data_IF_216024440660
#
_entry.id   IF_216024440660
#
_cell.length_a   1.000
_cell.length_b   1.000
_cell.length_c   1.000
_cell.angle_alpha   90.00
_cell.angle_beta   90.00
_cell.angle_gamma   90.00
#
_symmetry.space_group_name_H-M   'P 1'
#
loop_
_entity.id
_entity.type
_entity.pdbx_description
1 polymer ?
#
# COMPACT_ATOMS: atom_id res chain seq x y z
N UNK A 1 -13.36 -0.09 37.85
CA UNK A 1 -12.96 0.24 36.78
C UNK A 1 -13.93 -0.08 36.07
N UNK A 2 -14.31 1.15 35.08
CA UNK A 2 -13.00 1.53 33.77
C UNK A 2 -13.49 3.19 34.23
N UNK A 3 -12.19 3.80 34.72
CA UNK A 3 -11.54 4.11 33.59
C UNK A 3 -12.00 4.86 32.83
N UNK A 4 -12.87 6.18 32.78
CA UNK A 4 -12.40 7.17 31.74
C UNK A 4 -11.15 8.63 31.92
N UNK A 5 -10.79 7.89 30.74
CA UNK A 5 -9.39 9.02 30.72
C UNK A 5 -9.35 10.16 30.33
N UNK A 6 -8.42 10.74 31.20
CA UNK A 6 -8.00 12.34 31.39
C UNK A 6 -7.69 12.37 30.18
N UNK A 7 -8.59 14.04 29.84
CA UNK A 7 -8.31 14.93 28.78
C UNK A 7 -7.85 15.62 29.80
N UNK A 8 -6.20 16.31 29.83
CA UNK A 8 -5.81 17.43 30.20
C UNK A 8 -5.91 18.03 29.06
N UNK A 9 -6.64 19.45 28.81
CA UNK A 9 -6.74 20.07 27.98
C UNK A 9 -7.17 21.30 28.23
N UNK A 10 -6.21 22.22 28.53
CA UNK A 10 -6.39 23.77 28.72
C UNK A 10 -7.10 24.26 29.92
N UNK A 11 -6.77 24.69 31.21
CA UNK A 11 -7.45 25.50 32.36
C UNK A 11 -7.50 26.55 31.49
N UNK A 12 -8.82 26.96 31.65
CA UNK A 12 -9.88 27.98 31.41
C UNK A 12 -9.34 28.97 32.26
N UNK A 13 -9.15 30.35 31.71
CA UNK A 13 -8.26 31.63 32.48
C UNK A 13 -8.97 31.74 33.65
N UNK A 14 -8.25 32.40 34.51
CA UNK A 14 -8.39 32.39 36.12
C UNK A 14 -9.53 33.14 36.08
N UNK A 15 -9.94 33.84 35.49
CA UNK A 15 -10.75 34.63 35.20
C UNK A 15 -12.38 34.25 35.04
N UNK A 16 -11.84 33.36 33.97
CA UNK A 16 -13.84 32.61 33.74
C UNK A 16 -14.06 31.45 35.14
N UNK A 17 -12.78 30.79 35.74
CA UNK A 17 -13.08 30.17 36.65
C UNK A 17 -13.56 31.02 37.57
N UNK A 18 -12.95 32.17 38.19
CA UNK A 18 -14.04 32.92 39.20
C UNK A 18 -14.77 33.61 38.88
N UNK A 19 -15.69 33.64 37.45
CA UNK A 19 -17.02 33.85 37.22
C UNK A 19 -17.89 32.78 37.43
N UNK A 20 -17.22 31.61 37.35
CA UNK A 20 -17.80 29.86 37.49
C UNK A 20 -18.35 29.79 38.97
N UNK A 21 -17.27 30.44 39.52
CA UNK A 21 -17.31 30.12 41.02
C UNK A 21 -18.40 31.13 41.64
N UNK A 22 -18.08 32.41 41.47
CA UNK A 22 -19.37 33.33 41.22
C UNK A 22 -20.74 33.15 41.26
N UNK A 23 -20.63 32.55 39.94
CA UNK A 23 -22.22 31.99 39.87
C UNK A 23 -22.53 31.09 40.18
N UNK A 24 -22.05 30.17 40.55
CA UNK A 24 -22.10 28.99 41.25
C UNK A 24 -22.59 29.12 42.99
N UNK A 25 -21.56 30.55 43.54
CA UNK A 25 -21.54 31.20 44.61
C UNK A 25 -23.43 31.75 44.88
N UNK A 26 -23.84 32.56 43.90
CA UNK A 26 -25.00 32.94 43.76
C UNK A 26 -25.90 32.37 43.59
N UNK A 27 -25.95 30.89 43.25
CA UNK A 27 -27.17 30.26 42.83
C UNK A 27 -27.11 29.43 44.24
N UNK A 28 -26.14 29.29 45.16
CA UNK A 28 -26.19 28.81 46.24
C UNK A 28 -27.19 29.48 46.89
N UNK A 29 -26.42 30.98 47.23
CA UNK A 29 -27.63 32.11 48.06
C UNK A 29 -28.47 32.41 47.94
N UNK A 30 -29.19 32.13 46.25
CA UNK A 30 -30.22 31.76 45.74
C UNK A 30 -31.30 30.77 46.78
N UNK A 31 -31.02 29.83 46.52
CA UNK A 31 -31.42 28.38 47.13
C UNK A 31 -31.04 27.98 48.25
N UNK A 32 -30.08 28.82 49.39
CA UNK A 32 -30.26 29.46 50.66
C UNK A 32 -31.30 30.27 50.98
N UNK A 33 -31.68 31.49 50.02
CA UNK A 33 -32.77 32.26 50.53
C UNK A 33 -34.19 31.48 50.18
N UNK A 34 -34.15 30.98 49.09
CA UNK A 34 -35.50 30.01 48.94
C UNK A 34 -35.97 29.00 49.79
N UNK A 35 -34.98 28.51 50.47
CA UNK A 35 -34.93 27.66 51.30
C UNK A 35 -35.64 28.10 52.88
N UNK A 36 -35.08 29.39 53.25
CA UNK A 36 -35.15 29.96 54.38
C UNK A 36 -36.31 31.11 54.80
N UNK A 37 -37.03 31.10 53.24
CA UNK A 37 -38.17 31.70 52.99
C UNK A 37 -39.26 30.48 52.77
N UNK A 38 -39.10 29.09 52.41
CA UNK A 38 -39.88 28.33 52.58
C UNK A 38 -40.35 27.68 54.01
N UNK A 39 -39.05 27.80 55.14
CA UNK A 39 -38.52 27.65 56.49
C UNK A 39 -39.81 28.52 57.29
N UNK A 40 -39.32 29.80 56.78
CA UNK A 40 -40.08 30.72 57.51
C UNK A 40 -41.64 30.94 57.06
N UNK A 41 -41.81 30.70 56.17
CA UNK A 41 -43.57 30.05 56.01
C UNK A 41 -44.18 29.50 56.58
N UNK A 42 -43.28 28.22 56.68
CA UNK A 42 -43.72 26.90 57.18
C UNK A 42 -43.88 27.36 59.04
N UNK A 43 -42.86 27.88 59.72
CA UNK A 43 -42.78 28.44 60.64
C UNK A 43 -44.23 29.51 61.31
N UNK A 44 -44.05 30.15 60.03
CA UNK A 44 -45.30 31.34 60.94
C UNK A 44 -46.81 30.08 60.11
N UNK A 45 -46.85 29.46 59.47
CA UNK A 45 -48.37 28.69 59.20
C UNK A 45 -48.78 27.84 60.30
N UNK A 46 -47.59 27.37 60.93
CA UNK A 46 -47.72 26.40 61.99
C UNK A 46 -47.85 27.41 63.14
N UNK A 47 -47.11 28.34 63.59
CA UNK A 47 -47.66 29.62 64.49
C UNK A 47 -49.05 29.32 64.70
N UNK A 48 -50.12 29.89 63.28
CA UNK A 48 -51.55 30.24 62.72
C UNK A 48 -51.87 29.28 63.62
N UNK A 49 -51.61 27.71 62.80
CA UNK A 49 -52.28 26.33 63.49
C UNK A 49 -52.47 26.40 64.66
N UNK A 50 -51.36 26.76 65.49
CA UNK A 50 -50.87 26.80 67.22
C UNK A 50 -52.13 27.70 67.82
N UNK A 51 -51.85 28.47 67.26
CA UNK A 51 -53.07 29.87 67.98
C UNK A 51 -54.21 29.54 67.63
N UNK A 52 -54.89 28.84 66.81
CA UNK A 52 -56.15 28.40 66.05
C UNK A 52 -56.19 27.18 66.93
N UNK A 53 -55.49 25.98 66.97
CA UNK A 53 -55.62 24.86 68.34
C UNK A 53 -55.83 25.28 69.29
N UNK A 54 -55.56 26.91 69.95
CA UNK A 54 -55.38 27.28 71.28
C UNK A 54 -56.45 28.09 71.59
N UNK A 55 -57.02 28.69 70.98
CA UNK A 55 -58.14 29.11 70.58
C UNK A 55 -59.42 28.10 70.83
N UNK A 56 -59.69 27.02 69.57
CA UNK A 56 -60.55 26.14 70.24
C UNK A 56 -60.30 24.76 71.35
N UNK A 57 -58.93 25.11 71.95
CA UNK A 57 -58.70 24.84 73.28
C UNK A 57 -59.29 25.80 74.39
N UNK A 58 -59.29 26.79 74.28
CA UNK A 58 -59.70 28.06 74.95
C UNK A 58 -61.25 27.83 75.11
N UNK A 59 -61.52 27.72 74.04
CA UNK A 59 -63.35 27.61 73.49
C UNK A 59 -63.66 26.04 74.21
N UNK A 60 -63.19 25.20 74.18
CA UNK A 60 -63.43 23.58 74.57
C UNK A 60 -63.48 23.72 76.00
N UNK A 61 -62.23 24.41 76.92
CA UNK A 61 -62.13 24.65 78.36
C UNK A 61 -63.52 25.40 78.66
N UNK A 62 -63.70 26.40 77.92
CA UNK A 62 -65.07 27.20 78.01
C UNK A 62 -66.64 26.01 78.24
N UNK A 63 -66.70 25.46 77.20
CA UNK A 63 -67.84 24.60 77.45
C UNK A 63 -67.69 23.39 78.21
N UNK A 64 -66.46 22.96 78.67
CA UNK A 64 -66.16 21.94 79.56
C UNK A 64 -66.24 22.67 81.07
N UNK A 65 -65.97 24.02 81.45
CA UNK A 65 -66.59 24.48 82.48
C UNK A 65 -67.92 24.90 83.10
N UNK A 66 -69.11 25.12 81.44
CA UNK A 66 -69.83 25.41 81.55
C UNK A 66 -71.10 24.16 81.63
N UNK A 67 -70.00 23.07 80.99
CA UNK A 67 -70.71 22.11 81.30
C UNK A 67 -70.71 21.19 82.87
N UNK A 68 -69.30 21.66 83.47
CA UNK A 68 -68.72 21.34 85.05
C UNK A 68 -69.89 22.30 86.11
N UNK A 69 -70.24 23.21 85.41
CA UNK A 69 -71.17 24.47 86.49
C UNK A 69 -72.33 23.35 86.36
N UNK A 70 -72.83 23.12 85.48
CA UNK A 70 -74.16 22.50 84.85
C UNK A 70 -73.84 21.33 85.75
N UNK A 71 -72.92 20.30 85.64
CA UNK A 71 -72.68 19.49 86.83
C UNK A 71 -72.60 19.85 88.33
N UNK A 72 -72.41 20.88 88.74
CA UNK A 72 -72.11 21.09 90.15
C UNK A 72 -73.64 21.78 90.38
N UNK A 73 -74.74 21.43 89.83
CA UNK A 73 -76.24 21.91 89.85
C UNK A 73 -77.06 20.40 89.80
N UNK A 74 -76.52 19.32 88.95
CA UNK A 74 -77.33 18.01 88.90
C UNK A 74 -76.37 16.87 89.40
N UNK A 75 -76.07 17.06 90.58
CA UNK A 75 -75.28 15.85 91.47
C UNK A 75 -76.63 14.88 91.40
N UNK A 76 -76.32 13.49 90.27
CA UNK A 76 -76.16 12.32 90.82
C UNK A 76 -77.04 12.12 92.13
N UNK A 77 -78.22 11.75 91.53
CA UNK A 77 -79.36 11.24 92.89
C UNK A 77 -79.74 9.76 92.32
N UNK A 78 -78.40 8.66 92.36
CA UNK A 78 -78.74 7.39 92.49
C UNK A 78 -79.39 6.86 93.39
N UNK A 79 -80.97 6.50 93.24
CA UNK A 79 -80.83 4.81 94.04
C UNK A 79 -81.03 4.87 95.95
N UNK A 80 -82.32 5.75 96.33
CA UNK A 80 -82.70 4.60 97.34
C UNK A 80 -84.22 4.66 97.83
N UNK A 81 -84.98 3.79 96.49
CA UNK A 81 -86.41 2.97 97.01
C UNK A 81 -86.56 1.70 96.25
N UNK A 82 -85.70 1.01 96.39
CA UNK A 82 -86.06 -0.63 96.31
C UNK A 82 -87.27 -1.12 96.90
N UNK A 83 -88.47 -0.60 96.21
CA UNK A 83 -89.76 -1.35 96.68
C UNK A 83 -89.77 -2.75 96.19
N UNK A 84 -89.85 -3.65 97.31
CA UNK A 84 -89.52 -4.92 96.79
C UNK A 84 -91.19 -5.24 96.04
N UNK A 85 -91.27 -5.59 94.99
CA UNK A 85 -92.26 -5.90 94.18
C UNK A 85 -92.03 -6.72 93.11
N UNK A 86 -93.01 -7.68 92.37
CA UNK A 86 -92.98 -8.36 90.87
C UNK A 86 -92.32 -7.66 89.71
N UNK A 87 -92.74 -6.29 89.40
CA UNK A 87 -92.29 -5.55 88.44
C UNK A 87 -91.02 -5.02 88.62
N UNK A 88 -90.72 -5.12 89.60
CA UNK A 88 -89.03 -4.91 89.80
C UNK A 88 -87.86 -5.58 88.94
N UNK A 89 -88.50 -7.55 89.28
CA UNK A 89 -87.68 -8.10 88.29
C UNK A 89 -88.08 -8.28 86.96
N UNK A 90 -88.84 -8.04 86.59
CA UNK A 90 -89.40 -7.43 84.77
C UNK A 90 -88.45 -6.32 84.32
N UNK A 91 -88.17 -5.34 85.17
CA UNK A 91 -87.41 -4.45 84.72
C UNK A 91 -86.03 -4.61 84.75
N UNK A 92 -85.61 -5.41 85.58
CA UNK A 92 -84.38 -5.80 85.80
C UNK A 92 -83.83 -6.73 84.43
N UNK A 93 -85.00 -7.73 84.35
CA UNK A 93 -84.74 -8.37 82.97
C UNK A 93 -85.03 -7.80 82.23
N UNK A 94 -85.60 -7.03 81.67
CA UNK A 94 -85.55 -5.92 80.50
C UNK A 94 -84.38 -5.27 80.19
N UNK A 95 -83.50 -4.44 80.82
CA UNK A 95 -82.35 -3.96 81.17
C UNK A 95 -80.96 -5.43 80.95
N UNK A 96 -81.27 -6.76 81.58
CA UNK A 96 -80.52 -7.67 81.23
C UNK A 96 -80.75 -7.84 79.37
N UNK A 97 -81.56 -7.80 78.60
CA UNK A 97 -82.29 -8.34 77.60
C UNK A 97 -81.78 -7.16 76.44
N UNK A 98 -81.93 -5.89 77.31
CA UNK A 98 -81.23 -4.80 76.19
C UNK A 98 -79.80 -4.71 76.46
N UNK A 99 -79.27 -4.98 77.55
CA UNK A 99 -77.44 -5.40 77.84
C UNK A 99 -77.24 -6.66 76.34
N UNK A 100 -77.98 -7.49 76.39
CA UNK A 100 -77.63 -9.07 75.91
C UNK A 100 -77.88 -8.38 74.22
N UNK A 101 -78.64 -7.49 73.77
CA UNK A 101 -78.60 -7.13 72.41
C UNK A 101 -78.00 -6.21 72.25
N UNK A 102 -77.74 -5.28 72.54
CA UNK A 102 -76.61 -4.20 73.14
C UNK A 102 -75.49 -5.10 72.56
N UNK A 103 -74.70 -6.32 73.42
CA UNK A 103 -73.63 -6.87 73.32
C UNK A 103 -73.69 -7.83 71.88
N UNK A 104 -74.78 -8.29 71.78
CA UNK A 104 -75.28 -9.02 70.28
C UNK A 104 -75.00 -7.71 68.86
N UNK A 105 -75.28 -6.96 69.19
CA UNK A 105 -74.98 -6.15 67.98
C UNK A 105 -73.42 -5.45 67.75
N UNK A 106 -73.02 -5.21 69.26
CA UNK A 106 -71.38 -4.88 69.06
C UNK A 106 -70.94 -6.07 68.76
N UNK A 107 -71.24 -7.55 68.86
CA UNK A 107 -70.30 -8.67 68.16
C UNK A 107 -70.80 -8.95 66.97
N UNK A 108 -71.61 -8.40 66.48
CA UNK A 108 -72.22 -8.43 65.10
C UNK A 108 -70.87 -7.26 64.00
N UNK A 109 -71.53 -6.11 65.03
CA UNK A 109 -71.07 -4.85 64.33
C UNK A 109 -68.85 -5.49 64.29
N UNK A 110 -68.52 -6.17 65.02
CA UNK A 110 -66.99 -6.57 65.53
C UNK A 110 -66.51 -7.67 64.50
N UNK A 111 -67.77 -8.99 64.08
CA UNK A 111 -67.64 -9.81 63.21
C UNK A 111 -67.28 -9.20 61.51
N UNK A 112 -68.41 -8.05 61.28
CA UNK A 112 -68.60 -7.14 60.63
C UNK A 112 -67.41 -6.75 59.79
N UNK A 113 -66.62 -5.83 60.99
CA UNK A 113 -65.74 -5.37 60.59
C UNK A 113 -64.09 -6.23 60.55
N UNK A 114 -64.47 -6.89 61.12
CA UNK A 114 -63.55 -8.08 60.91
C UNK A 114 -63.47 -8.90 59.35
N UNK A 115 -64.23 -8.88 59.47
CA UNK A 115 -65.00 -9.93 57.30
C UNK A 115 -63.89 -8.68 56.64
N UNK A 116 -64.19 -7.40 57.22
CA UNK A 116 -64.18 -6.40 56.04
C UNK A 116 -62.77 -5.69 56.07
N UNK A 117 -62.22 -6.04 57.33
CA UNK A 117 -60.82 -6.20 57.31
C UNK A 117 -59.77 -6.93 56.28
N UNK A 118 -60.47 -8.50 56.47
CA UNK A 118 -59.81 -9.50 55.83
C UNK A 118 -59.71 -9.42 54.44
N UNK A 119 -60.84 -8.99 53.96
CA UNK A 119 -61.37 -8.56 52.53
C UNK A 119 -60.09 -7.52 52.25
N UNK A 120 -59.85 -6.64 52.63
CA UNK A 120 -59.17 -5.25 52.72
C UNK A 120 -57.26 -5.85 52.63
N UNK A 121 -57.50 -6.62 53.58
CA UNK A 121 -55.85 -7.44 53.85
C UNK A 121 -55.89 -8.03 52.20
N UNK A 122 -56.71 -9.39 51.72
CA UNK A 122 -56.78 -9.45 50.77
C UNK A 122 -56.36 -8.77 49.32
N UNK A 123 -57.04 -8.02 49.40
CA UNK A 123 -56.97 -6.68 47.85
C UNK A 123 -55.92 -5.78 48.09
N UNK A 124 -55.38 -5.71 49.09
CA UNK A 124 -53.88 -5.12 49.22
C UNK A 124 -52.89 -5.93 48.77
N UNK A 125 -53.02 -7.52 49.19
CA UNK A 125 -52.26 -8.72 48.83
C UNK A 125 -52.28 -9.04 47.41
N UNK A 126 -53.19 -8.43 46.59
CA UNK A 126 -53.51 -8.57 45.69
C UNK A 126 -53.33 -7.45 44.96
N UNK A 127 -53.32 -6.12 45.29
CA UNK A 127 -52.55 -5.12 44.37
C UNK A 127 -51.27 -5.27 44.13
N UNK A 128 -50.43 -5.65 45.89
CA UNK A 128 -49.15 -6.07 45.94
C UNK A 128 -48.27 -6.72 44.90
N UNK A 129 -48.79 -7.69 45.10
CA UNK A 129 -48.62 -8.87 43.79
C UNK A 129 -48.94 -8.67 42.19
N UNK A 130 -49.99 -7.79 42.12
CA UNK A 130 -50.27 -7.13 40.55
C UNK A 130 -49.25 -6.42 40.27
N UNK A 131 -49.08 -5.07 41.55
CA UNK A 131 -47.52 -4.38 40.73
C UNK A 131 -46.31 -5.30 40.77
N UNK A 132 -45.73 -5.92 41.81
CA UNK A 132 -44.92 -7.08 41.78
C UNK A 132 -44.67 -7.44 39.93
N UNK A 133 -46.59 -8.24 39.53
CA UNK A 133 -46.41 -8.71 37.81
C UNK A 133 -45.49 -7.59 36.80
N UNK A 134 -46.12 -6.49 36.93
CA UNK A 134 -46.40 -5.32 36.27
C UNK A 134 -44.73 -5.22 36.30
N UNK A 135 -44.06 -4.86 37.62
CA UNK A 135 -42.78 -4.39 37.18
C UNK A 135 -41.78 -5.62 37.18
N UNK A 136 -41.82 -7.08 37.27
CA UNK A 136 -41.57 -7.89 36.72
C UNK A 136 -41.30 -7.51 35.10
N UNK A 137 -42.63 -7.80 34.49
CA UNK A 137 -42.51 -7.33 32.90
C UNK A 137 -42.04 -6.34 32.38
N UNK A 138 -42.20 -5.49 33.15
CA UNK A 138 -41.23 -4.03 32.93
C UNK A 138 -39.70 -4.40 32.87
N UNK A 139 -39.27 -4.96 33.00
CA UNK A 139 -37.93 -5.58 33.90
C UNK A 139 -37.32 -6.41 32.61
N UNK A 140 -38.95 -7.29 32.13
CA UNK A 140 -38.36 -8.31 31.10
C UNK A 140 -38.23 -7.44 29.90
N UNK A 141 -39.11 -6.90 29.67
CA UNK A 141 -39.29 -6.01 28.57
C UNK A 141 -37.75 -5.63 27.74
N UNK A 142 -37.52 -4.20 29.35
CA UNK A 142 -36.34 -3.85 29.73
C UNK A 142 -34.80 -4.56 29.19
N UNK A 143 -35.07 -5.71 29.60
CA UNK A 143 -34.05 -6.72 29.50
C UNK A 143 -33.75 -7.83 28.02
N UNK A 144 -34.64 -7.70 27.61
CA UNK A 144 -35.19 -8.57 26.44
C UNK A 144 -34.63 -6.63 25.12
N UNK A 145 -35.63 -5.61 25.39
CA UNK A 145 -35.06 -4.31 24.70
C UNK A 145 -33.06 -4.15 24.83
N UNK A 146 -32.59 -4.66 26.36
CA UNK A 146 -31.02 -4.42 25.87
C UNK A 146 -30.44 -5.56 25.39
N UNK A 147 -31.38 -6.61 25.38
CA UNK A 147 -30.51 -8.02 24.84
C UNK A 147 -30.27 -7.77 23.01
N UNK A 148 -31.59 -7.14 22.51
CA UNK A 148 -31.52 -7.13 21.15
C UNK A 148 -30.73 -5.73 20.70
N UNK A 149 -30.79 -4.90 21.70
CA UNK A 149 -29.31 -3.73 21.29
C UNK A 149 -27.87 -4.29 21.53
N UNK A 150 -27.71 -5.67 21.89
CA UNK A 150 -26.45 -5.98 21.93
C UNK A 150 -26.12 -6.80 20.94
N UNK A 151 -26.91 -7.70 20.60
CA UNK A 151 -27.33 -8.36 19.20
C UNK A 151 -27.24 -7.32 18.22
N UNK A 152 -27.49 -6.19 17.76
CA UNK A 152 -27.48 -5.25 16.99
C UNK A 152 -26.41 -4.94 16.85
N UNK A 153 -25.41 -4.21 18.19
CA UNK A 153 -24.08 -4.00 18.25
C UNK A 153 -22.92 -4.89 18.09
N UNK A 154 -23.47 -5.82 18.25
CA UNK A 154 -22.49 -7.24 18.35
C UNK A 154 -22.32 -7.49 16.38
N UNK A 155 -23.54 -7.28 15.78
CA UNK A 155 -23.37 -7.14 14.52
C UNK A 155 -23.00 -6.57 13.52
N UNK A 156 -23.50 -5.39 14.03
CA UNK A 156 -23.03 -4.14 13.59
C UNK A 156 -21.11 -3.79 13.72
N UNK A 157 -20.50 -4.44 15.02
CA UNK A 157 -18.79 -4.48 15.08
C UNK A 157 -17.91 -5.63 14.38
N UNK A 158 -19.07 -6.88 14.27
CA UNK A 158 -19.11 -7.70 13.02
C UNK A 158 -18.77 -7.44 11.34
N UNK A 159 -19.89 -6.84 11.12
CA UNK A 159 -19.32 -5.87 9.62
C UNK A 159 -18.41 -5.02 9.85
N UNK A 160 -18.16 -3.97 11.10
CA UNK A 160 -17.01 -3.12 11.04
C UNK A 160 -15.64 -3.82 11.00
N UNK A 161 -15.55 -4.64 11.39
CA UNK A 161 -14.13 -5.60 11.59
C UNK A 161 -13.81 -6.30 10.35
N UNK A 162 -15.35 -6.52 9.69
CA UNK A 162 -15.07 -7.41 7.99
C UNK A 162 -14.83 -6.11 7.64
N UNK A 163 -15.02 -5.17 7.03
CA UNK A 163 -14.77 -4.13 6.47
C UNK A 163 -13.64 -3.80 6.60
N UNK A 164 -13.21 -3.23 7.92
CA UNK A 164 -11.57 -3.26 8.20
C UNK A 164 -11.06 -3.80 7.86
N UNK A 165 -11.02 -4.97 7.58
CA UNK A 165 -10.35 -6.43 7.07
C UNK A 165 -10.09 -6.30 5.52
N UNK A 166 -11.20 -5.83 4.84
CA UNK A 166 -11.13 -5.65 3.77
C UNK A 166 -10.30 -4.36 3.32
N UNK A 167 -10.48 -3.18 4.02
CA UNK A 167 -9.83 -1.70 3.90
C UNK A 167 -7.78 -2.65 3.93
N UNK A 168 -7.63 -3.31 4.98
CA UNK A 168 -6.07 -3.55 4.93
C UNK A 168 -6.12 -4.71 3.66
N UNK A 169 -6.58 -5.42 3.34
CA UNK A 169 -6.31 -6.00 2.14
C UNK A 169 -5.93 -5.17 1.01
N UNK A 170 -6.82 -3.79 0.76
CA UNK A 170 -6.66 -2.93 0.18
C UNK A 170 -5.12 -2.00 0.47
N UNK A 171 -4.95 -1.88 1.32
CA UNK A 171 -3.59 -1.75 1.67
C UNK A 171 -2.18 -2.71 1.01
N UNK A 172 -2.80 -3.64 1.26
CA UNK A 172 -1.49 -4.77 0.99
C UNK A 172 -1.51 -4.85 -0.34
N UNK A 173 -3.21 -4.65 -1.41
CA UNK A 173 -2.74 -4.11 -2.40
C UNK A 173 -2.31 -2.94 -3.19
N UNK A 174 -2.09 -1.80 -2.48
CA UNK A 174 -0.72 -0.51 -2.50
C UNK A 174 0.60 -1.34 -2.47
N UNK A 175 1.29 -1.78 -1.36
CA UNK A 175 2.32 -2.89 -1.23
C UNK A 175 2.77 -3.71 -2.38
N UNK A 176 1.88 -4.07 -3.01
CA UNK A 176 2.31 -4.82 -3.92
C UNK A 176 2.50 -3.86 -5.13
N UNK A 177 1.89 -3.23 -5.74
CA UNK A 177 1.97 -1.78 -6.70
C UNK A 177 3.40 -1.94 -6.53
N UNK A 178 3.70 -1.01 -5.83
CA UNK A 178 4.99 -0.23 -5.15
C UNK A 178 5.87 -1.31 -5.51
N UNK A 179 6.14 -2.44 -5.18
CA UNK A 179 6.85 -3.79 -5.64
C UNK A 179 6.58 -4.17 -6.96
N UNK A 180 5.71 -4.09 -7.48
CA UNK A 180 6.15 -4.04 -8.90
C UNK A 180 6.18 -2.70 -9.55
N UNK A 181 6.12 -1.41 -9.88
CA UNK A 181 6.45 -0.31 -9.74
C UNK A 181 8.10 -0.61 -9.73
N UNK A 182 8.57 -0.63 -8.50
CA UNK A 182 10.08 -1.12 -8.57
C UNK A 182 10.46 -1.96 -9.17
N UNK A 183 10.37 -3.55 -9.29
CA UNK A 183 10.58 -4.14 -10.99
C UNK A 183 10.50 -3.65 -11.97
N UNK A 184 9.57 -2.74 -12.46
CA UNK A 184 9.47 -2.18 -13.75
C UNK A 184 10.68 -1.02 -14.03
N UNK A 185 10.77 -0.48 -12.68
CA UNK A 185 11.91 0.52 -13.07
C UNK A 185 13.18 -0.37 -13.20
N UNK A 186 13.72 -1.18 -12.16
CA UNK A 186 14.54 -2.45 -12.38
C UNK A 186 14.45 -2.81 -13.58
N UNK A 187 13.44 -3.46 -14.55
CA UNK A 187 13.95 -3.87 -15.88
C UNK A 187 14.05 -3.05 -16.93
N UNK A 188 13.50 -1.39 -16.30
CA UNK A 188 13.88 -0.44 -17.72
C UNK A 188 15.08 -0.08 -17.29
N UNK A 189 15.90 0.06 -16.08
CA UNK A 189 17.76 0.42 -15.92
C UNK A 189 18.05 -0.57 -17.04
N UNK A 190 17.51 -1.77 -16.89
CA UNK A 190 18.27 -3.44 -17.02
C UNK A 190 18.48 -3.25 -18.91
N UNK A 191 16.78 -2.86 -19.49
CA UNK A 191 16.89 -2.46 -20.99
C UNK A 191 17.76 -1.44 -21.73
N UNK A 192 17.65 -0.23 -20.49
CA UNK A 192 18.93 0.47 -21.15
C UNK A 192 20.28 0.66 -20.95
N UNK A 193 20.63 -0.73 -19.91
CA UNK A 193 22.09 -0.81 -20.12
C UNK A 193 21.81 -1.96 -20.97
N UNK A 194 21.43 -2.81 -21.41
CA UNK A 194 21.35 -3.49 -22.68
C UNK A 194 21.13 -3.01 -23.86
N UNK A 195 20.59 -1.65 -24.10
CA UNK A 195 21.17 -1.18 -25.24
C UNK A 195 22.27 -0.44 -25.49
N UNK A 196 22.79 0.10 -24.42
CA UNK A 196 24.00 0.81 -24.64
C UNK A 196 24.78 -0.66 -24.38
N UNK A 197 24.95 -1.30 -24.38
CA UNK A 197 25.92 -2.42 -24.44
C UNK A 197 25.62 -3.19 -26.06
N UNK A 198 24.24 -2.90 -26.93
CA UNK A 198 24.27 -3.33 -27.94
C UNK A 198 25.09 -2.33 -28.98
N UNK A 199 24.71 -1.17 -28.78
CA UNK A 199 25.22 0.02 -29.25
C UNK A 199 26.77 -0.19 -29.13
N UNK A 200 27.89 -0.45 -28.47
CA UNK A 200 29.16 -0.70 -28.12
C UNK A 200 29.65 -1.87 -28.83
N UNK A 201 28.57 -3.12 -28.80
CA UNK A 201 28.78 -4.14 -29.72
C UNK A 201 28.91 -3.79 -31.38
N UNK A 202 27.77 -3.73 -31.77
CA UNK A 202 27.49 -2.68 -33.12
C UNK A 202 28.84 -1.57 -33.35
N UNK A 203 29.23 -0.85 -32.57
CA UNK A 203 30.19 -0.08 -33.20
C UNK A 203 31.56 -0.68 -33.07
N UNK A 204 31.71 -1.98 -31.98
CA UNK A 204 33.26 -2.55 -32.40
C UNK A 204 32.78 -3.49 -33.15
N UNK A 205 31.71 -4.21 -34.06
CA UNK A 205 32.00 -4.77 -34.82
C UNK A 205 31.97 -4.19 -36.27
N UNK A 206 31.33 -2.72 -36.12
CA UNK A 206 31.89 -1.88 -37.56
C UNK A 206 33.29 -1.67 -37.29
N UNK A 207 33.73 -1.06 -36.42
CA UNK A 207 35.26 -1.16 -36.47
C UNK A 207 35.98 -2.41 -37.40
N UNK A 208 35.69 -3.52 -36.48
CA UNK A 208 36.53 -4.49 -37.23
C UNK A 208 35.91 -4.99 -38.71
N UNK A 209 35.44 -4.51 -39.01
CA UNK A 209 34.70 -4.61 -40.80
C UNK A 209 35.28 -3.59 -41.21
N UNK A 210 35.44 -2.36 -40.68
CA UNK A 210 36.08 -1.94 -41.78
C UNK A 210 37.63 -1.59 -41.25
N UNK A 211 38.21 -2.54 -40.51
CA UNK A 211 39.47 -3.07 -40.17
C UNK A 211 39.88 -3.86 -41.11
N UNK A 212 38.97 -5.14 -41.57
CA UNK A 212 39.05 -6.08 -42.40
C UNK A 212 39.27 -5.35 -43.76
N UNK A 213 38.37 -4.61 -44.21
CA UNK A 213 38.23 -4.06 -46.11
C UNK A 213 39.56 -3.40 -45.87
N UNK A 214 40.07 -2.58 -44.84
CA UNK A 214 41.54 -1.81 -45.32
C UNK A 214 42.40 -2.69 -45.38
N UNK A 215 42.89 -3.90 -44.82
CA UNK A 215 43.31 -4.63 -44.98
C UNK A 215 43.71 -5.48 -45.84
N UNK A 216 42.14 -5.87 -46.31
CA UNK A 216 41.76 -6.69 -47.96
C UNK A 216 42.14 -5.75 -49.23
N UNK A 217 41.55 -4.31 -49.19
CA UNK A 217 42.31 -3.66 -50.31
C UNK A 217 44.10 -3.36 -50.23
N UNK A 218 44.83 -3.62 -48.73
CA UNK A 218 45.91 -3.09 -48.54
C UNK A 218 46.58 -4.24 -49.74
N UNK A 219 46.25 -5.42 -49.42
CA UNK A 219 46.64 -7.01 -49.60
C UNK A 219 46.52 -6.97 -51.33
N UNK A 220 45.10 -6.64 -51.85
CA UNK A 220 44.51 -6.38 -53.41
C UNK A 220 45.98 -5.24 -54.16
N UNK A 221 46.38 -3.82 -53.47
CA UNK A 221 46.87 -3.24 -54.19
C UNK A 221 48.53 -3.61 -54.23
N UNK A 222 48.97 -4.70 -53.02
CA UNK A 222 50.33 -4.88 -52.91
C UNK A 222 50.32 -5.92 -54.21
N UNK A 223 49.35 -7.00 -54.48
CA UNK A 223 49.21 -7.88 -54.90
C UNK A 223 49.17 -7.50 -56.71
N UNK A 224 48.74 -6.58 -56.68
CA UNK A 224 48.81 -5.83 -58.28
C UNK A 224 50.28 -5.49 -58.45
N UNK A 225 50.37 -4.45 -57.33
CA UNK A 225 52.01 -3.91 -57.51
C UNK A 225 53.13 -4.89 -58.16
N UNK A 226 52.65 -6.19 -56.85
CA UNK A 226 53.91 -6.99 -57.74
C UNK A 226 53.70 -7.52 -58.60
N UNK A 227 52.73 -8.28 -59.00
CA UNK A 227 52.42 -8.45 -60.47
C UNK A 227 52.38 -7.84 -61.75
N UNK A 228 52.81 -6.32 -61.72
CA UNK A 228 52.95 -5.39 -62.52
C UNK A 228 54.41 -6.04 -62.53
N UNK A 229 54.99 -5.63 -61.03
CA UNK A 229 56.64 -5.39 -61.21
C UNK A 229 57.65 -7.16 -61.59
N UNK A 230 56.77 -8.05 -61.52
CA UNK A 230 56.91 -9.41 -61.99
C UNK A 230 56.82 -9.63 -63.87
N UNK A 231 55.69 -8.60 -63.81
CA UNK A 231 55.30 -8.69 -65.14
C UNK A 231 56.77 -7.96 -66.32
N UNK A 232 57.01 -6.83 -65.33
CA UNK A 232 58.36 -5.81 -66.24
C UNK A 232 59.91 -7.37 -66.06
N UNK A 233 60.07 -7.73 -64.83
CA UNK A 233 61.28 -8.16 -64.76
C UNK A 233 61.32 -9.76 -65.69
N UNK A 234 59.80 -10.33 -66.01
CA UNK A 234 59.72 -11.44 -66.64
C UNK A 234 60.11 -11.24 -68.31
N UNK A 235 59.70 -9.69 -68.70
CA UNK A 235 60.01 -9.03 -69.73
C UNK A 235 61.27 -8.85 -70.29
N UNK A 236 61.86 -8.74 -69.10
CA UNK A 236 63.61 -8.38 -69.29
C UNK A 236 64.16 -9.49 -69.45
N UNK A 237 64.12 -10.30 -68.32
CA UNK A 237 64.74 -11.49 -68.39
C UNK A 237 64.35 -12.15 -70.09
N UNK A 238 62.97 -12.02 -70.24
CA UNK A 238 62.99 -13.05 -72.22
C UNK A 238 63.65 -12.34 -72.53
N UNK A 239 64.19 -11.34 -72.89
CA UNK A 239 64.14 -9.99 -73.58
C UNK A 239 66.28 -10.37 -73.78
N UNK A 240 66.49 -10.45 -72.81
CA UNK A 240 68.10 -10.66 -72.01
C UNK A 240 68.60 -12.10 -72.78
N UNK A 241 67.50 -12.65 -72.37
CA UNK A 241 67.76 -14.61 -72.87
C UNK A 241 67.58 -15.10 -74.31
N UNK A 242 66.83 -14.05 -75.19
CA UNK A 242 67.00 -14.15 -76.25
C UNK A 242 68.16 -12.89 -77.23
N UNK A 243 68.42 -11.89 -76.27
CA UNK A 243 69.88 -11.79 -76.65
C UNK A 243 70.86 -12.91 -76.34
N UNK A 244 71.12 -13.61 -75.56
CA UNK A 244 71.85 -14.56 -75.12
C UNK A 244 71.99 -15.71 -75.99
N UNK A 245 70.90 -15.70 -76.36
CA UNK A 245 70.46 -17.18 -77.86
C UNK A 245 71.35 -16.92 -78.88
N UNK A 246 70.56 -15.62 -78.87
CA UNK A 246 71.10 -14.81 -80.39
C UNK A 246 72.85 -14.50 -80.50
N UNK A 247 73.51 -14.21 -79.37
CA UNK A 247 74.68 -14.59 -79.43
C UNK A 247 75.66 -15.40 -79.51
N UNK A 248 75.23 -16.84 -78.65
CA UNK A 248 75.43 -17.95 -78.69
C UNK A 248 75.69 -18.58 -79.68
N UNK A 249 74.02 -18.64 -81.05
CA UNK A 249 74.14 -18.77 -82.14
C UNK A 249 74.96 -18.48 -83.18
N UNK A 250 75.70 -16.71 -82.94
CA UNK A 250 76.62 -16.04 -83.38
C UNK A 250 78.02 -16.84 -83.25
N UNK A 251 78.14 -17.17 -82.07
CA UNK A 251 79.61 -17.54 -82.15
C UNK A 251 80.03 -18.88 -81.90
N UNK A 252 78.76 -19.66 -82.32
CA UNK A 252 79.04 -21.33 -82.70
C UNK A 252 79.04 -21.12 -84.37
N UNK A 253 78.45 -20.16 -85.10
CA UNK A 253 78.65 -19.68 -86.42
C UNK A 253 80.24 -19.74 -86.58
N UNK A 254 80.63 -18.63 -85.88
CA UNK A 254 81.93 -18.00 -85.79
C UNK A 254 83.03 -19.25 -85.78
N UNK A 255 82.64 -20.13 -84.52
CA UNK A 255 83.33 -21.15 -84.13
C UNK A 255 83.26 -22.38 -85.15
N UNK A 256 82.53 -22.75 -85.84
CA UNK A 256 82.19 -23.87 -86.72
C UNK A 256 83.47 -23.13 -88.41
N UNK A 257 83.08 -21.81 -88.60
CA UNK A 257 83.71 -21.08 -89.31
C UNK A 257 85.49 -20.97 -89.24
N UNK A 258 86.01 -20.86 -88.42
CA UNK A 258 87.56 -20.64 -87.97
C UNK A 258 87.54 -22.27 -87.76
N UNK A 259 87.10 -23.40 -87.87
CA UNK A 259 87.80 -24.64 -87.83
C UNK A 259 88.26 -25.17 -89.81
N UNK A 260 88.43 -23.88 -90.67
CA UNK A 260 88.97 -24.05 -91.80
C UNK A 260 90.36 -23.35 -91.69
N UNK A 261 91.39 -24.20 -91.83
CA UNK A 261 92.56 -23.70 -91.76
C UNK A 261 93.21 -22.71 -92.75
N UNK A 262 92.92 -21.44 -93.43
CA UNK A 262 93.79 -20.79 -94.20
C UNK A 262 94.83 -20.08 -93.47
N UNK A 263 96.20 -19.93 -94.30
CA UNK A 263 97.03 -19.34 -93.49
C UNK A 263 96.99 -18.02 -94.35
N UNK A 264 97.59 -16.64 -93.79
CA UNK A 264 97.77 -15.06 -94.61
C UNK A 264 97.77 -14.70 -93.30
N UNK A 265 98.85 -13.85 -93.44
CA UNK A 265 99.33 -12.25 -92.50
C UNK A 265 98.96 -12.72 -91.46
N UNK A 266 100.39 -12.49 -90.39
CA UNK A 266 100.08 -12.48 -88.48
C UNK A 266 99.44 -11.12 -87.85
N UNK A 267 99.13 -10.39 -88.78
CA UNK A 267 98.92 -8.91 -88.41
C UNK A 267 97.17 -9.13 -88.22
N UNK A 268 96.26 -9.53 -89.26
CA UNK A 268 94.65 -10.13 -89.54
C UNK A 268 94.92 -11.06 -88.29
N UNK A 269 95.57 -11.74 -88.62
CA UNK A 269 94.94 -13.13 -87.09
C UNK A 269 95.10 -12.64 -85.62
N UNK A 270 95.77 -11.92 -85.23
CA UNK A 270 96.01 -11.17 -84.43
C UNK A 270 94.31 -10.52 -83.78
N UNK A 271 94.23 -9.70 -84.70
CA UNK A 271 93.36 -9.04 -84.49
C UNK A 271 91.86 -8.96 -84.46
N UNK A 272 92.00 -10.73 -85.83
CA UNK A 272 90.03 -11.86 -85.49
C UNK A 272 90.81 -12.39 -83.90
N UNK A 273 91.58 -12.63 -83.79
CA UNK A 273 91.66 -13.01 -82.10
C UNK A 273 91.35 -12.49 -81.10
N UNK A 274 91.76 -10.92 -80.90
CA UNK A 274 91.69 -10.16 -80.09
C UNK A 274 89.90 -9.53 -79.90
N UNK A 275 89.22 -9.65 -81.27
CA UNK A 275 87.67 -9.81 -81.74
C UNK A 275 86.75 -10.77 -81.08
N UNK A 276 87.64 -11.90 -81.53
CA UNK A 276 86.91 -13.38 -80.74
C UNK A 276 86.74 -13.46 -78.92
N UNK A 277 88.26 -13.00 -78.63
CA UNK A 277 88.26 -12.40 -77.16
C UNK A 277 87.22 -11.64 -77.06
N UNK A 278 87.00 -10.36 -76.94
CA UNK A 278 86.13 -9.57 -76.83
C UNK A 278 84.35 -10.04 -77.14
N UNK A 279 84.28 -10.71 -78.03
CA UNK A 279 83.08 -11.49 -78.34
C UNK A 279 82.99 -12.07 -77.02
N UNK A 280 83.47 -13.31 -76.99
CA UNK A 280 83.68 -14.26 -75.69
C UNK A 280 83.09 -13.46 -74.27
N UNK A 281 83.92 -12.50 -73.88
CA UNK A 281 83.74 -11.45 -72.93
C UNK A 281 82.59 -11.23 -72.91
N UNK A 282 81.88 -10.39 -74.07
CA UNK A 282 80.73 -9.87 -74.17
C UNK A 282 79.61 -11.11 -74.16
N UNK A 283 79.59 -12.27 -74.15
CA UNK A 283 79.20 -13.05 -74.44
C UNK A 283 78.69 -13.38 -72.06
N UNK A 284 79.86 -13.91 -71.98
CA UNK A 284 79.74 -14.09 -70.03
C UNK A 284 79.15 -13.05 -69.62
N UNK A 285 79.23 -11.69 -69.98
CA UNK A 285 78.85 -10.49 -69.36
C UNK A 285 77.41 -10.68 -69.35
N UNK A 286 76.73 -10.88 -70.75
CA UNK A 286 75.19 -11.08 -71.27
C UNK A 286 74.61 -12.64 -70.27
N UNK A 287 75.53 -13.72 -69.95
CA UNK A 287 75.23 -15.06 -69.58
C UNK A 287 74.35 -14.42 -68.05
N UNK A 288 75.46 -13.42 -67.43
CA UNK A 288 75.86 -13.23 -65.92
C UNK A 288 74.47 -12.23 -65.44
N UNK A 289 74.02 -11.55 -66.72
CA UNK A 289 73.14 -10.58 -66.81
C UNK A 289 71.65 -11.49 -66.57
N UNK A 290 71.86 -12.23 -67.07
CA UNK A 290 70.45 -12.83 -67.52
C UNK A 290 70.70 -14.33 -66.27
N UNK A 291 70.72 -14.75 -65.57
CA UNK A 291 71.48 -15.32 -64.80
C UNK A 291 71.06 -14.33 -63.41
N UNK A 292 71.41 -13.35 -63.29
CA UNK A 292 71.38 -12.53 -62.10
C UNK A 292 69.82 -11.88 -62.03
N UNK A 293 69.27 -11.46 -63.60
CA UNK A 293 67.22 -11.08 -63.55
C UNK A 293 66.68 -12.41 -63.32
N UNK A 294 66.71 -13.55 -63.68
CA UNK A 294 66.50 -14.95 -62.95
C UNK A 294 66.22 -15.45 -61.64
N UNK A 295 67.29 -14.93 -60.99
CA UNK A 295 67.88 -15.11 -59.13
C UNK A 295 66.43 -13.83 -58.82
N UNK A 296 66.67 -12.58 -59.64
CA UNK A 296 65.88 -11.63 -58.96
C UNK A 296 63.96 -12.33 -59.24
N UNK A 297 64.15 -12.49 -60.15
CA UNK A 297 62.74 -13.40 -60.38
C UNK A 297 62.15 -14.26 -59.63
N UNK A 298 63.07 -15.29 -59.07
CA UNK A 298 62.54 -16.17 -58.34
C UNK A 298 62.90 -15.72 -56.73
N UNK A 299 63.55 -14.73 -56.52
CA UNK A 299 63.56 -14.62 -55.10
C UNK A 299 62.33 -13.54 -54.83
N UNK A 300 61.84 -12.88 -55.89
CA UNK A 300 60.91 -12.05 -55.97
C UNK A 300 59.31 -12.84 -55.93
N UNK A 301 59.75 -14.12 -56.69
CA UNK A 301 58.30 -15.38 -56.52
C UNK A 301 58.14 -15.93 -55.13
N UNK A 302 59.47 -16.24 -54.31
CA UNK A 302 59.50 -16.73 -53.27
C UNK A 302 59.05 -15.81 -52.00
N UNK A 303 59.75 -14.87 -52.03
CA UNK A 303 59.30 -13.91 -50.85
C UNK A 303 58.14 -13.16 -50.94
N UNK A 304 57.66 -13.49 -52.46
CA UNK A 304 55.91 -12.97 -52.18
C UNK A 304 54.88 -13.67 -51.73
N UNK A 305 55.32 -15.32 -51.95
CA UNK A 305 54.25 -16.68 -51.52
C UNK A 305 54.58 -16.36 -49.85
N UNK A 306 55.56 -16.07 -49.57
CA UNK A 306 55.65 -16.10 -48.01
C UNK A 306 54.96 -14.77 -47.32
N UNK A 307 54.86 -13.53 -48.01
CA UNK A 307 54.10 -12.67 -47.71
C UNK A 307 52.42 -12.08 -47.78
N UNK A 308 52.29 -13.52 -49.24
CA UNK A 308 50.83 -13.89 -49.63
C UNK A 308 50.26 -14.59 -48.38
N UNK A 309 51.31 -15.56 -47.81
CA UNK A 309 50.52 -16.95 -46.83
C UNK A 309 50.54 -16.24 -45.46
N UNK A 310 51.17 -14.75 -45.53
CA UNK A 310 51.11 -14.39 -44.07
C UNK A 310 50.27 -13.03 -43.73
N UNK A 311 49.57 -12.53 -45.11
CA UNK A 311 48.36 -11.34 -45.15
C UNK A 311 47.53 -12.29 -45.51
N UNK A 312 47.63 -13.98 -45.49
CA UNK A 312 45.99 -14.43 -45.50
C UNK A 312 45.68 -15.15 -44.22
N UNK A 313 46.63 -15.43 -43.55
CA UNK A 313 46.91 -15.31 -41.92
C UNK A 313 45.71 -14.74 -41.27
N UNK A 314 47.05 -13.38 -41.30
CA UNK A 314 45.96 -12.28 -40.84
C UNK A 314 44.77 -11.57 -40.98
N UNK A 315 44.63 -11.77 -42.45
CA UNK A 315 42.82 -11.87 -42.88
C UNK A 315 41.88 -13.04 -42.43
N UNK A 316 42.63 -14.29 -42.10
CA UNK A 316 41.83 -15.41 -41.25
C UNK A 316 41.30 -14.72 -39.83
N UNK A 317 42.48 -14.22 -39.34
CA UNK A 317 42.85 -13.88 -37.83
C UNK A 317 41.73 -12.79 -37.60
N UNK A 318 41.23 -11.67 -38.52
CA UNK A 318 40.42 -10.51 -38.62
C UNK A 318 39.22 -10.82 -38.75
N UNK A 319 38.98 -11.90 -39.63
CA UNK A 319 37.91 -12.13 -39.70
C UNK A 319 37.26 -13.07 -38.92
N UNK A 320 37.83 -13.85 -37.99
CA UNK A 320 37.72 -14.84 -36.86
C UNK A 320 36.86 -13.64 -35.62
N UNK A 321 38.09 -12.41 -36.00
CA UNK A 321 37.54 -11.54 -34.89
C UNK A 321 36.14 -10.68 -35.34
N UNK A 322 35.60 -10.50 -36.31
CA UNK A 322 34.53 -10.14 -37.19
C UNK A 322 33.63 -10.95 -36.38
N UNK A 323 33.47 -12.27 -36.64
CA UNK A 323 32.92 -13.19 -36.52
C UNK A 323 32.36 -13.40 -34.92
N UNK A 324 33.34 -13.34 -34.35
CA UNK A 324 33.30 -13.37 -32.51
C UNK A 324 32.22 -12.00 -32.35
N UNK A 325 32.83 -10.51 -32.97
CA UNK A 325 32.09 -9.81 -32.61
C UNK A 325 30.84 -9.45 -33.20
N UNK A 326 30.21 -10.50 -34.38
CA UNK A 326 29.11 -10.61 -35.01
C UNK A 326 27.99 -11.46 -34.16
N UNK A 327 28.74 -12.79 -33.16
CA UNK A 327 28.28 -13.40 -32.32
C UNK A 327 27.94 -12.41 -31.05
N UNK A 328 28.54 -11.82 -30.45
CA UNK A 328 28.61 -10.80 -28.99
C UNK A 328 27.54 -9.81 -29.17
N UNK A 329 27.19 -9.40 -30.63
CA UNK A 329 26.17 -8.28 -30.71
C UNK A 329 24.75 -9.31 -31.02
N UNK A 330 24.82 -10.15 -31.64
CA UNK A 330 23.55 -11.03 -31.56
C UNK A 330 23.43 -11.61 -30.40
N UNK A 331 24.30 -12.33 -29.51
CA UNK A 331 23.68 -12.20 -28.37
C UNK A 331 23.21 -11.04 -27.23
N UNK A 332 23.82 -9.96 -27.38
CA UNK A 332 23.01 -8.66 -26.80
C UNK A 332 21.64 -8.45 -27.50
N UNK A 333 21.61 -7.74 -28.54
CA UNK A 333 20.54 -8.42 -29.14
C UNK A 333 19.58 -9.13 -28.49
N UNK A 334 19.81 -10.27 -28.96
CA UNK A 334 18.88 -11.51 -28.11
C UNK A 334 18.21 -11.19 -26.71
N UNK A 335 19.35 -10.91 -26.31
CA UNK A 335 18.85 -10.06 -24.44
C UNK A 335 18.21 -9.10 -24.17
N UNK A 336 18.32 -8.18 -25.32
CA UNK A 336 17.80 -6.96 -25.11
C UNK A 336 16.37 -7.11 -26.10
N UNK A 337 15.82 -7.98 -26.48
CA UNK A 337 14.52 -8.22 -27.39
C UNK A 337 13.57 -9.27 -26.36
N UNK A 338 14.05 -9.92 -25.77
CA UNK A 338 13.45 -10.68 -24.48
C UNK A 338 12.94 -9.66 -23.56
N UNK A 339 14.30 -8.80 -22.86
CA UNK A 339 13.34 -7.73 -22.43
C UNK A 339 12.52 -7.00 -22.51
N UNK A 340 12.76 -6.46 -23.70
CA UNK A 340 11.88 -5.55 -24.21
C UNK A 340 10.45 -6.40 -24.31
N UNK A 341 10.14 -7.87 -24.39
CA UNK A 341 8.87 -8.38 -25.30
C UNK A 341 7.87 -8.29 -23.55
N UNK A 342 8.87 -8.71 -22.24
CA UNK A 342 8.39 -8.90 -20.88
C UNK A 342 7.58 -7.47 -20.83
N UNK A 343 8.98 -6.11 -20.96
CA UNK A 343 8.31 -4.93 -20.34
C UNK A 343 6.82 -4.95 -21.04
N UNK A 344 6.73 -4.98 -22.93
CA UNK A 344 5.58 -5.08 -23.31
C UNK A 344 3.98 -5.43 -23.24
N UNK A 345 4.64 -6.85 -22.71
CA UNK A 345 3.33 -7.24 -22.06
C UNK A 345 3.05 -7.00 -20.48
N UNK A 346 4.03 -6.51 -19.72
CA UNK A 346 3.72 -5.54 -18.47
C UNK A 346 3.04 -4.64 -18.37
N UNK A 347 3.21 -3.83 -19.69
CA UNK A 347 2.85 -2.59 -20.13
C UNK A 347 0.93 -2.85 -20.73
N UNK A 348 0.93 -3.87 -21.60
CA UNK A 348 -0.68 -4.09 -22.08
C UNK A 348 -0.85 -4.62 -20.87
N UNK A 349 -1.10 -5.20 -19.59
CA UNK A 349 -1.16 -6.02 -18.50
C UNK A 349 -1.39 -5.06 -17.82
N UNK A 350 -0.54 -3.66 -17.71
CA UNK A 350 -1.51 -2.53 -16.87
C UNK A 350 -2.19 -1.32 -17.45
N UNK A 351 -2.31 -1.32 -18.71
CA UNK A 351 -3.52 -0.97 -19.63
C UNK A 351 -4.61 -1.63 -19.39
N UNK A 352 -4.28 -2.93 -19.45
CA UNK A 352 -5.89 -3.46 -19.30
C UNK A 352 -6.45 -3.26 -17.91
N UNK A 353 -5.59 -3.02 -16.63
CA UNK A 353 -6.06 -2.99 -15.06
C UNK A 353 -6.32 -1.50 -15.21
N UNK A 354 -5.51 -0.63 -15.90
CA UNK A 354 -6.20 1.20 -15.75
C UNK A 354 -7.62 1.33 -16.52
N UNK A 355 -8.01 0.30 -17.56
CA UNK A 355 -9.59 0.81 -17.90
C UNK A 355 -10.21 -0.07 -17.64
N UNK A 356 -9.79 -0.77 -16.22
CA UNK A 356 -10.75 -1.60 -15.56
C UNK A 356 -11.18 -0.88 -14.45
N UNK A 357 -10.23 0.12 -13.71
CA UNK A 357 -10.39 0.83 -12.81
C UNK A 357 -10.76 2.11 -13.28
N UNK A 358 -11.08 2.83 -14.11
CA UNK A 358 -10.99 3.55 -14.90
C UNK A 358 -13.16 3.85 -14.80
N UNK A 359 -13.88 2.38 -14.74
CA UNK A 359 -15.43 2.63 -14.97
C UNK A 359 -15.56 2.08 -12.84
N UNK A 360 -14.97 2.50 -12.23
CA UNK A 360 -15.03 2.43 -10.86
C UNK A 360 -15.50 3.87 -10.29
N UNK A 361 -16.88 3.86 -10.00
CA UNK A 361 -17.18 5.33 -9.71
C UNK A 361 -17.29 5.50 -8.17
N UNK A 362 -16.00 6.46 -7.81
CA UNK A 362 -15.87 6.75 -6.18
C UNK A 362 -17.04 7.72 -6.10
N UNK A 363 -17.98 6.84 -5.54
CA UNK A 363 -19.62 7.64 -5.00
C UNK A 363 -18.72 8.48 -4.06
N UNK A 364 -18.26 10.06 -4.31
CA UNK A 364 -18.12 10.77 -3.37
C UNK A 364 -19.86 10.88 -2.26
N UNK A 365 -19.19 10.60 -1.27
CA UNK A 365 -20.27 10.80 0.12
C UNK A 365 -20.16 12.68 0.28
N UNK A 366 -21.03 13.58 -0.38
CA UNK A 366 -21.45 14.74 0.08
C UNK A 366 -22.95 14.94 -0.43
N UNK A 367 -23.28 14.27 0.14
CA UNK A 367 -25.16 14.78 0.68
C UNK A 367 -25.73 13.63 1.88
N UNK A 368 -24.92 14.55 2.83
CA UNK A 368 -25.81 14.44 4.62
C UNK A 368 -26.12 15.45 5.64
N UNK A 369 -25.83 16.90 5.11
CA UNK A 369 -26.09 17.91 5.85
C UNK A 369 -27.50 18.34 5.84
N UNK A 370 -28.35 17.99 6.29
CA UNK A 370 -29.72 18.59 6.30
C UNK A 370 -29.43 20.04 7.15
N UNK A 371 -29.73 21.21 6.04
CA UNK A 371 -30.05 22.52 7.40
C UNK A 371 -31.47 22.12 8.39
N UNK A 372 -31.09 22.24 9.65
CA UNK A 372 -32.55 22.33 10.32
C UNK A 372 -32.97 23.75 9.93
N UNK A 373 -33.91 23.72 9.77
CA UNK A 373 -35.16 24.92 9.48
C UNK A 373 -35.47 25.17 11.24
N UNK A 374 -34.79 26.49 10.77
CA UNK A 374 -35.47 27.32 11.91
C UNK A 374 -36.83 27.84 11.78
N UNK A 375 -37.99 27.51 12.58
CA UNK A 375 -39.50 28.08 12.36
C UNK A 375 -39.41 28.97 14.06
N UNK A 376 -39.80 30.00 13.25
CA UNK A 376 -40.22 31.04 14.78
C UNK A 376 -40.87 30.87 16.15
N UNK A 377 -40.63 31.67 17.00
CA UNK A 377 -41.53 31.91 18.09
C UNK A 377 -40.59 33.13 18.81
#
# INVERSE_FOLDING_TARGET
MPATLVSAGVKPPVHEQIVELQNKIQLLEGDRKAFYESSQWTIKKNRESISGLRQENKKLHKKLSDILAVRSLGGWQGEQSLVYGPGAIEFISHRICEKSNRLNDLKHQVEVRKRRLEELQYKAKVQEARGFQETLRRLENQLEKARLKMEEAEHITSLYRQLKAHMQESLMAQTQLDALEAEILRLQHELQGLRVMNTEAQATRDAAREQLLLQEDGVYQERHMRELKLMELKKQAEERRAQNERAERRQHLLTTINLTPLPESGATFQQLQQLTEQNEEALVRLRAEEEALEAELQDLTYSGETRVTGAQRLLEELRAHLRQEETRRDAAKGRLDKVMRVLLAAQAGVEHLASRVQHIQLVSEREGGRPLAGHQG
#
